data_IF_940987601555
#
_entry.id   IF_940987601555
#
_cell.length_a   1.000
_cell.length_b   1.000
_cell.length_c   1.000
_cell.angle_alpha   90.00
_cell.angle_beta   90.00
_cell.angle_gamma   90.00
#
_symmetry.space_group_name_H-M   'P 1'
#
loop_
_entity.id
_entity.type
_entity.pdbx_description
1 polymer ?
#
# COMPACT_ATOMS: atom_id res chain seq x y z
N UNK A 1 -21.87 -9.64 -6.12
CA UNK A 1 -22.70 -9.33 -7.23
C UNK A 1 -21.95 -8.59 -8.44
N UNK A 2 -21.72 -9.14 -9.72
CA UNK A 2 -20.57 -8.53 -10.66
C UNK A 2 -21.29 -7.25 -10.96
N UNK A 3 -20.49 -6.03 -11.43
CA UNK A 3 -21.12 -4.44 -12.35
C UNK A 3 -21.16 -5.07 -13.93
N UNK A 4 -21.92 -4.53 -14.25
CA UNK A 4 -22.18 -4.55 -15.74
C UNK A 4 -20.64 -4.27 -16.46
N UNK A 5 -19.52 -3.21 -15.80
CA UNK A 5 -18.93 -2.55 -16.57
C UNK A 5 -17.86 -2.92 -15.69
N UNK A 6 -16.93 -3.91 -16.81
CA UNK A 6 -15.90 -4.35 -16.28
C UNK A 6 -14.71 -3.10 -15.58
N UNK A 7 -14.31 -3.43 -14.31
CA UNK A 7 -12.97 -2.68 -13.53
C UNK A 7 -12.00 -3.17 -13.36
N UNK A 8 -11.01 -2.62 -14.09
CA UNK A 8 -9.37 -3.06 -13.32
C UNK A 8 -9.06 -2.13 -12.36
N UNK A 9 -8.68 -2.53 -10.84
CA UNK A 9 -7.52 -1.79 -10.11
C UNK A 9 -6.07 -1.48 -10.18
N UNK A 10 -5.98 -1.03 -9.56
CA UNK A 10 -4.05 -0.74 -9.26
C UNK A 10 -3.46 -1.47 -8.46
N UNK A 11 -4.32 -1.81 -7.50
CA UNK A 11 -4.31 -3.04 -6.43
C UNK A 11 -3.89 -4.60 -7.18
N UNK A 12 -4.73 -4.90 -8.24
CA UNK A 12 -4.29 -5.90 -9.03
C UNK A 12 -3.09 -6.02 -9.08
N UNK A 13 -2.26 -5.17 -9.27
CA UNK A 13 -0.81 -5.36 -10.02
C UNK A 13 -0.01 -5.84 -8.63
N UNK A 14 -0.28 -4.77 -7.71
CA UNK A 14 0.26 -4.63 -6.75
C UNK A 14 0.16 -6.16 -5.99
N UNK A 15 -1.09 -6.65 -6.05
CA UNK A 15 -1.33 -7.97 -5.73
C UNK A 15 -0.70 -8.99 -6.23
N UNK A 16 -0.64 -9.25 -7.15
CA UNK A 16 0.34 -10.22 -8.40
C UNK A 16 1.58 -10.13 -7.43
N UNK A 17 2.47 -8.65 -7.62
CA UNK A 17 3.53 -8.86 -7.32
C UNK A 17 4.14 -9.32 -5.97
N UNK A 18 3.18 -9.02 -4.81
CA UNK A 18 3.25 -9.10 -3.76
C UNK A 18 3.22 -11.10 -4.04
N UNK A 19 2.64 -11.88 -4.36
CA UNK A 19 2.30 -13.27 -4.87
C UNK A 19 3.60 -13.70 -5.01
N UNK A 20 4.11 -13.01 -6.29
CA UNK A 20 5.39 -13.80 -6.52
C UNK A 20 6.14 -13.47 -6.28
N UNK A 21 6.71 -12.42 -4.97
CA UNK A 21 7.37 -11.87 -4.03
C UNK A 21 7.76 -13.01 -2.87
N UNK A 22 6.00 -13.70 -2.12
CA UNK A 22 6.20 -14.66 -1.57
C UNK A 22 6.37 -16.02 -1.82
N UNK A 23 6.14 -16.50 -3.27
CA UNK A 23 6.14 -17.87 -3.69
C UNK A 23 7.84 -17.89 -4.01
N UNK A 24 8.81 -16.69 -4.36
CA UNK A 24 9.92 -16.69 -4.45
C UNK A 24 10.23 -16.91 -3.04
N UNK A 25 10.45 -16.22 -2.09
CA UNK A 25 10.46 -16.38 -0.50
C UNK A 25 10.67 -17.80 -0.19
N UNK A 26 9.42 -17.91 -0.61
CA UNK A 26 8.87 -19.94 -0.14
C UNK A 26 9.93 -20.87 -0.87
N UNK A 27 10.21 -20.77 -1.83
CA UNK A 27 11.18 -21.39 -2.74
C UNK A 27 12.59 -21.18 -2.46
N UNK A 28 13.00 -19.89 -1.56
CA UNK A 28 14.27 -19.64 -1.88
C UNK A 28 14.58 -20.22 -0.14
N UNK A 29 13.74 -20.26 1.09
CA UNK A 29 13.78 -20.63 1.95
C UNK A 29 13.89 -18.97 2.94
N UNK A 30 13.66 -18.14 2.08
CA UNK A 30 14.22 -16.74 2.85
C UNK A 30 12.76 -15.99 3.02
N UNK A 31 12.83 -14.84 3.39
CA UNK A 31 11.74 -14.03 3.73
C UNK A 31 11.71 -12.34 3.35
N UNK A 32 10.51 -11.62 3.21
CA UNK A 32 10.63 -10.26 2.99
C UNK A 32 10.64 -9.60 4.26
N UNK A 33 10.91 -8.21 4.98
CA UNK A 33 10.38 -7.98 6.24
C UNK A 33 10.26 -6.60 5.72
N UNK A 34 9.20 -5.88 6.59
CA UNK A 34 8.78 -4.40 6.80
C UNK A 34 8.49 -3.88 7.85
N UNK A 35 8.06 -2.83 8.13
CA UNK A 35 7.49 -2.14 9.46
C UNK A 35 6.38 -1.04 8.87
N UNK A 36 5.61 -0.67 9.50
CA UNK A 36 4.61 0.21 10.19
C UNK A 36 4.94 1.40 9.20
N UNK A 37 4.41 2.43 8.34
CA UNK A 37 4.85 3.42 7.22
C UNK A 37 3.89 4.30 7.46
N UNK A 38 4.07 5.77 8.23
CA UNK A 38 3.16 6.61 8.67
C UNK A 38 2.63 7.44 7.62
N UNK A 39 3.60 7.88 6.57
CA UNK A 39 3.89 8.94 5.70
C UNK A 39 3.93 8.83 4.22
N UNK A 40 3.82 9.75 3.57
CA UNK A 40 4.14 9.90 1.80
C UNK A 40 5.74 9.72 1.86
N UNK A 41 6.55 10.61 2.81
CA UNK A 41 7.84 11.08 3.18
C UNK A 41 8.53 9.78 3.11
N UNK A 42 8.18 9.20 4.21
CA UNK A 42 8.84 7.21 4.70
C UNK A 42 8.35 6.01 3.37
N UNK A 43 7.44 6.11 2.92
CA UNK A 43 7.27 5.30 1.99
C UNK A 43 8.18 5.70 1.01
N UNK A 44 8.79 6.72 0.75
CA UNK A 44 9.19 6.89 -0.80
C UNK A 44 11.08 6.26 0.00
N UNK A 45 11.41 6.55 1.40
CA UNK A 45 12.82 6.02 1.72
C UNK A 45 12.55 4.71 1.93
N UNK A 46 11.35 4.22 2.18
CA UNK A 46 11.61 2.39 2.75
C UNK A 46 11.38 2.18 1.16
N UNK A 47 11.06 2.51 0.11
CA UNK A 47 10.95 2.05 -1.56
C UNK A 47 12.44 1.56 -1.77
N UNK A 48 13.46 2.15 -1.74
CA UNK A 48 14.91 1.62 -2.18
C UNK A 48 15.74 0.38 -1.47
N UNK A 49 14.94 0.17 0.05
CA UNK A 49 15.70 -1.18 0.65
C UNK A 49 14.32 -1.89 1.03
N UNK A 50 13.33 -1.79 1.34
CA UNK A 50 12.58 -2.49 1.42
C UNK A 50 11.50 -3.55 0.26
N UNK A 51 10.92 -4.57 0.23
CA UNK A 51 10.11 -4.68 -0.62
C UNK A 51 9.07 -5.03 -0.58
N UNK A 52 8.13 -4.62 0.36
CA UNK A 52 7.07 -4.53 0.92
C UNK A 52 6.50 -3.00 1.84
N UNK A 53 5.60 -2.61 1.96
CA UNK A 53 5.11 -1.82 2.89
C UNK A 53 3.89 -2.14 3.96
N UNK A 54 4.03 -2.14 5.21
CA UNK A 54 3.16 -2.55 6.08
C UNK A 54 2.06 -0.83 6.35
N UNK A 55 0.91 -1.16 6.31
CA UNK A 55 0.07 -0.07 7.11
C UNK A 55 -0.86 -0.78 8.23
N UNK A 56 -0.42 -0.50 9.15
CA UNK A 56 -0.89 -0.97 10.73
C UNK A 56 -2.48 -0.07 11.23
N UNK A 57 -2.90 -1.22 12.10
CA UNK A 57 -4.81 -0.09 12.50
C UNK A 57 -3.70 0.48 13.57
N UNK A 58 -2.87 0.58 14.19
CA UNK A 58 -2.13 0.48 16.09
C UNK A 58 -1.94 2.19 15.40
N UNK A 59 -1.29 1.95 14.33
CA UNK A 59 -0.71 3.81 13.71
C UNK A 59 -1.51 4.33 13.24
N UNK A 60 -2.34 4.23 12.91
CA UNK A 60 -3.48 5.14 12.09
C UNK A 60 -4.79 5.02 13.44
N UNK A 61 -5.03 4.29 14.28
CA UNK A 61 -5.53 5.00 15.71
C UNK A 61 -5.02 6.05 16.23
N UNK A 62 -3.77 6.25 16.12
CA UNK A 62 -3.04 7.33 17.26
C UNK A 62 -2.87 8.54 15.83
N UNK A 63 -2.73 8.05 14.44
CA UNK A 63 -2.61 9.14 13.58
C UNK A 63 -3.38 9.58 12.62
N UNK A 64 -4.14 8.73 12.12
CA UNK A 64 -4.88 8.69 11.25
C UNK A 64 -6.20 8.85 11.03
N UNK A 65 -6.92 8.71 11.95
CA UNK A 65 -8.40 8.35 12.41
C UNK A 65 -8.98 9.66 11.37
N UNK A 66 -10.23 9.25 10.47
CA UNK A 66 -10.82 10.33 9.93
C UNK A 66 -11.52 11.15 10.29
N UNK A 67 -11.63 11.05 11.62
CA UNK A 67 -12.21 12.18 12.31
C UNK A 67 -11.84 13.13 13.22
N UNK A 68 -9.83 12.61 12.76
CA UNK A 68 -9.12 13.46 13.79
C UNK A 68 -9.01 12.93 15.12
N UNK A 69 -10.03 11.94 15.51
CA UNK A 69 -9.78 11.89 16.81
C UNK A 69 -8.91 10.67 17.21
N UNK A 70 -8.00 10.92 17.74
CA UNK A 70 -6.45 9.87 18.06
C UNK A 70 -6.91 9.18 18.92
N UNK A 71 -6.73 7.99 19.13
CA UNK A 71 -7.18 6.72 19.84
C UNK A 71 -6.40 5.49 20.40
N UNK A 72 -6.43 4.79 21.43
CA UNK A 72 -5.56 3.05 21.63
C UNK A 72 -6.12 2.68 20.37
N UNK A 73 -5.93 1.36 20.20
CA UNK A 73 -5.45 0.10 19.61
C UNK A 73 -6.47 -0.95 19.88
N UNK A 74 -8.20 -0.24 19.44
CA UNK A 74 -9.25 -0.36 19.63
C UNK A 74 -10.87 -0.95 18.57
N UNK A 75 -10.18 -0.29 17.37
CA UNK A 75 -10.54 -0.53 16.25
C UNK A 75 -11.71 0.09 16.19
N UNK A 76 -12.20 1.33 16.78
CA UNK A 76 -13.26 2.29 17.57
C UNK A 76 -13.34 3.29 16.12
N UNK A 77 -12.10 4.05 15.30
CA UNK A 77 -12.10 4.55 14.64
C UNK A 77 -13.60 4.34 13.04
N UNK A 78 -13.73 5.48 12.26
CA UNK A 78 -14.46 5.02 11.14
C UNK A 78 -13.49 4.02 10.20
N UNK A 79 -14.62 2.66 9.89
CA UNK A 79 -13.70 1.55 9.33
C UNK A 79 -12.76 2.03 7.40
N UNK A 80 -13.21 3.12 7.66
CA UNK A 80 -12.67 3.68 5.51
C UNK A 80 -11.02 4.61 6.95
N UNK A 81 -10.57 4.50 7.74
CA UNK A 81 -9.41 5.04 8.06
C UNK A 81 -7.78 4.59 7.20
N UNK A 82 -7.96 2.92 7.60
CA UNK A 82 -6.97 2.18 6.79
C UNK A 82 -6.69 2.17 5.36
N UNK A 83 -8.04 2.26 4.97
CA UNK A 83 -8.00 2.38 3.48
C UNK A 83 -7.87 3.30 2.92
N UNK A 84 -7.64 4.55 3.76
CA UNK A 84 -7.69 5.86 3.50
C UNK A 84 -6.45 6.23 3.59
N UNK A 85 -5.61 5.31 4.89
CA UNK A 85 -3.73 5.68 4.41
C UNK A 85 -3.45 5.25 3.84
N UNK A 86 -4.19 3.49 2.78
CA UNK A 86 -3.34 2.52 2.14
C UNK A 86 -3.19 3.69 0.31
N UNK A 87 -4.53 4.42 0.40
CA UNK A 87 -4.59 5.17 -0.75
C UNK A 87 -3.78 6.15 -0.79
N UNK A 88 -3.38 6.62 0.25
CA UNK A 88 -2.31 7.90 0.89
C UNK A 88 -0.58 7.57 0.10
N UNK A 89 -1.15 6.24 0.85
CA UNK A 89 0.38 5.36 0.48
C UNK A 89 0.83 5.49 -1.20
N UNK A 90 -0.11 4.79 -1.51
CA UNK A 90 -0.45 4.30 -2.77
C UNK A 90 -0.55 4.97 -3.82
N UNK A 91 -0.83 6.37 -3.98
CA UNK A 91 -0.65 7.38 -4.84
C UNK A 91 0.83 8.17 -4.51
N UNK A 92 1.17 8.13 -3.70
CA UNK A 92 2.70 8.73 -3.14
C UNK A 92 3.67 7.94 -3.93
N UNK A 93 3.25 6.89 -4.18
CA UNK A 93 3.77 5.59 -4.80
C UNK A 93 4.12 5.74 -6.06
N UNK A 94 3.05 5.77 -6.52
CA UNK A 94 2.69 6.21 -8.56
C UNK A 94 3.32 7.39 -8.52
N UNK A 95 3.27 8.38 -7.70
CA UNK A 95 3.37 10.18 -8.13
C UNK A 95 5.42 9.87 -8.47
N UNK A 96 6.05 9.27 -7.29
CA UNK A 96 7.39 8.87 -7.40
C UNK A 96 7.78 8.07 -8.25
N UNK A 97 7.23 7.02 -8.71
CA UNK A 97 7.21 6.32 -10.06
C UNK A 97 7.05 7.25 -11.22
N UNK A 98 6.48 7.98 -11.13
CA UNK A 98 6.36 8.93 -12.72
C UNK A 98 7.23 9.75 -12.84
N UNK A 99 7.45 10.76 -11.70
CA UNK A 99 8.68 11.65 -11.08
C UNK A 99 10.08 10.87 -11.40
N UNK A 100 10.36 9.47 -11.33
CA UNK A 100 11.36 9.37 -11.60
C UNK A 100 11.38 8.61 -13.29
N UNK A 101 10.50 8.26 -13.73
CA UNK A 101 10.16 7.53 -15.25
C UNK A 101 10.48 9.03 -15.81
N UNK A 102 10.08 10.36 -15.41
CA UNK A 102 10.09 11.55 -16.32
C UNK A 102 11.48 12.05 -16.07
N UNK A 103 12.62 12.27 -15.09
CA UNK A 103 13.54 12.45 -14.99
C UNK A 103 14.86 11.46 -15.75
N UNK A 104 14.30 10.32 -16.12
CA UNK A 104 14.92 9.11 -16.28
C UNK A 104 15.03 9.32 -18.71
N UNK A 105 13.59 10.01 -18.50
CA UNK A 105 13.19 9.84 -19.96
C UNK A 105 13.75 11.25 -20.15
N UNK A 106 13.82 12.61 -20.04
CA UNK A 106 15.06 14.00 -19.75
C UNK A 106 16.07 13.61 -20.33
N UNK A 107 16.72 12.90 -19.14
CA UNK A 107 17.91 12.68 -19.74
C UNK A 107 18.73 11.71 -20.69
N UNK A 108 18.35 12.83 -21.99
CA UNK A 108 18.62 12.02 -23.03
C UNK A 108 20.31 11.61 -23.19
N UNK A 109 20.37 10.27 -22.76
CA UNK A 109 22.12 9.71 -22.88
C UNK A 109 22.09 8.76 -21.78
N UNK A 110 21.78 7.55 -21.88
CA UNK A 110 21.69 6.69 -20.64
C UNK A 110 23.23 6.45 -19.73
N UNK A 111 22.90 6.94 -18.68
CA UNK A 111 23.47 6.92 -17.62
C UNK A 111 22.68 5.40 -17.01
N UNK A 112 23.07 4.16 -17.68
CA UNK A 112 22.79 3.77 -16.88
C UNK A 112 23.33 2.97 -15.33
N UNK A 113 24.01 3.76 -15.26
CA UNK A 113 24.52 3.90 -13.68
C UNK A 113 23.57 4.25 -12.51
N UNK A 114 22.64 4.95 -12.79
CA UNK A 114 21.57 5.55 -12.40
C UNK A 114 20.18 4.66 -11.82
N UNK A 115 20.37 4.13 -10.29
CA UNK A 115 19.65 3.18 -9.74
C UNK A 115 18.16 3.51 -9.79
N UNK A 116 17.29 2.13 -10.90
CA UNK A 116 16.02 2.39 -10.51
C UNK A 116 15.46 2.18 -9.06
N UNK A 117 14.89 2.92 -8.35
CA UNK A 117 14.30 2.81 -7.33
C UNK A 117 12.99 2.47 -7.95
N UNK A 118 12.10 1.05 -7.35
CA UNK A 118 10.96 0.45 -7.21
C UNK A 118 10.13 0.89 -6.32
N UNK A 119 9.49 2.08 -6.49
CA UNK A 119 8.81 3.08 -5.73
C UNK A 119 7.26 1.76 -5.69
N UNK A 120 6.33 0.98 -6.33
CA UNK A 120 5.44 0.15 -6.50
C UNK A 120 6.16 -0.87 -5.33
N UNK A 121 6.42 -0.63 -3.90
CA UNK A 121 6.28 -1.51 -3.09
C UNK A 121 4.95 -1.92 -2.35
N UNK A 122 4.19 -3.82 -2.65
CA UNK A 122 3.00 -3.81 -2.50
C UNK A 122 2.71 -3.68 -0.78
N UNK A 123 1.49 -3.18 -0.53
CA UNK A 123 1.17 -2.60 0.19
C UNK A 123 -0.03 -3.87 1.05
N UNK A 124 0.67 -3.95 2.29
CA UNK A 124 0.19 -5.09 3.05
C UNK A 124 -0.98 -4.21 4.80
N UNK A 125 -2.24 -4.38 4.16
CA UNK A 125 -3.19 -3.32 5.35
C UNK A 125 -3.39 -4.13 6.39
N UNK A 126 -4.00 -3.81 7.39
CA UNK A 126 -4.66 -3.99 8.44
C UNK A 126 -6.09 -3.60 8.34
N UNK A 127 -6.64 -4.84 8.65
CA UNK A 127 -8.11 -5.12 8.23
C UNK A 127 -9.35 -5.26 9.84
N UNK A 128 -8.40 -5.11 10.87
CA UNK A 128 -8.59 -5.34 12.40
C UNK A 128 -9.62 -6.59 11.98
N UNK A 129 -11.01 -6.69 12.71
CA UNK A 129 -11.83 -7.90 13.10
C UNK A 129 -13.16 -7.43 11.75
N UNK A 130 -12.85 -6.67 10.83
CA UNK A 130 -13.61 -6.47 9.46
C UNK A 130 -14.50 -5.65 9.98
N UNK A 131 -14.54 -4.36 11.48
CA UNK A 131 -15.54 -3.39 11.61
C UNK A 131 -17.18 -3.58 11.21
N UNK A 132 -17.53 -4.99 11.84
CA UNK A 132 -18.58 -5.49 11.96
C UNK A 132 -19.10 -6.57 11.31
N UNK A 133 -19.86 -6.91 11.11
CA UNK A 133 -20.51 -8.22 10.28
C UNK A 133 -20.52 -8.23 9.08
N UNK A 134 -20.81 -9.43 8.39
CA UNK A 134 -20.01 -9.68 6.74
C UNK A 134 -20.28 -9.07 6.04
N UNK A 135 -21.34 -8.32 5.98
CA UNK A 135 -21.58 -7.20 4.88
C UNK A 135 -20.36 -5.78 5.14
N UNK A 136 -20.07 -5.88 6.21
CA UNK A 136 -19.26 -4.75 6.51
C UNK A 136 -17.74 -4.70 6.24
N UNK A 137 -17.38 -6.44 6.54
CA UNK A 137 -16.36 -7.49 5.83
C UNK A 137 -16.13 -6.96 4.29
N UNK A 138 -17.32 -7.21 3.79
CA UNK A 138 -17.23 -6.84 2.26
C UNK A 138 -16.84 -5.72 1.58
N UNK A 139 -18.06 -4.65 2.29
CA UNK A 139 -17.32 -3.18 2.09
C UNK A 139 -15.68 -2.11 2.40
N UNK A 140 -15.79 -3.12 3.42
CA UNK A 140 -14.07 -2.29 3.94
C UNK A 140 -13.06 -3.08 3.03
N UNK A 141 -13.22 -4.50 2.33
CA UNK A 141 -12.68 -5.28 1.43
C UNK A 141 -12.50 -4.44 -0.30
N UNK A 142 -13.33 -4.12 -0.33
CA UNK A 142 -13.98 -3.21 -1.52
C UNK A 142 -12.98 -1.89 -1.28
N UNK A 143 -12.91 -1.12 -0.39
CA UNK A 143 -12.46 -0.26 0.13
C UNK A 143 -11.03 -0.18 -0.20
N UNK A 144 -10.45 -1.42 0.36
CA UNK A 144 -8.92 -1.69 0.38
C UNK A 144 -8.89 -1.67 -1.26
N UNK A 145 -9.39 -2.90 -2.23
CA UNK A 145 -9.06 -2.84 -3.39
C UNK A 145 -9.03 -1.73 -4.06
N UNK A 146 -10.30 -1.19 -3.95
CA UNK A 146 -10.05 0.19 -4.15
C UNK A 146 -8.82 1.81 -4.46
N UNK A 147 -8.41 1.22 -3.32
CA UNK A 147 -7.28 2.04 -2.70
C UNK A 147 -5.62 1.96 -2.91
N UNK A 148 -5.60 0.60 -3.46
CA UNK A 148 -3.94 0.13 -3.45
C UNK A 148 -3.64 -0.86 -3.51
#
# INVERSE_FOLDING_TARGET
>A
LASPVARTYGSHHTSAKLWQLLQKCRETGTFSHTFGCLDPVQVAQMAPYLSTVYVSGWQSSSTASTINEPGPDLADYPYTTVPNKVDQLYRAQEFHSRKQREALLRTSGSDESKEKIDFFRPIIADGDTGHGGLTAVMRLTKLFIEAG
#
